data_IF_491443600491
#
_entry.id   IF_491443600491
#
_cell.length_a   1.000
_cell.length_b   1.000
_cell.length_c   1.000
_cell.angle_alpha   90.00
_cell.angle_beta   90.00
_cell.angle_gamma   90.00
#
_symmetry.space_group_name_H-M   'P 1'
#
loop_
_entity.id
_entity.type
_entity.pdbx_description
1 polymer ?
#
# COMPACT_ATOMS: atom_id res chain seq x y z
N UNK A 1 -13.46 -8.77 5.89
CA UNK A 1 -13.26 -7.82 7.04
C UNK A 1 -14.27 -7.47 7.55
N UNK A 2 -15.12 -7.46 8.51
CA UNK A 2 -15.78 -7.08 9.50
C UNK A 2 -16.20 -6.00 10.69
N UNK A 3 -17.47 -5.29 10.60
CA UNK A 3 -17.55 -3.94 11.32
C UNK A 3 -16.84 -4.45 12.85
N UNK A 4 -16.07 -3.69 13.30
CA UNK A 4 -15.89 -3.94 14.99
C UNK A 4 -15.16 -5.02 15.37
N UNK A 5 -14.64 -5.86 14.01
CA UNK A 5 -13.83 -6.99 14.37
C UNK A 5 -12.19 -7.39 15.38
N UNK A 6 -12.22 -5.53 15.29
CA UNK A 6 -10.65 -5.12 15.59
C UNK A 6 -10.95 -4.73 17.38
N UNK A 7 -11.99 -4.44 17.53
CA UNK A 7 -12.28 -3.49 18.70
C UNK A 7 -12.29 -4.27 20.04
N UNK A 8 -11.50 -3.18 21.21
CA UNK A 8 -11.14 -3.90 22.61
C UNK A 8 -11.57 -3.72 23.14
N UNK A 9 -12.42 -4.20 24.58
CA UNK A 9 -13.36 -4.10 25.18
C UNK A 9 -12.23 -4.10 26.66
N UNK A 10 -12.08 -2.01 27.39
CA UNK A 10 -11.35 -2.21 28.49
C UNK A 10 -12.65 -2.41 29.50
N UNK A 11 -12.21 -3.12 30.78
CA UNK A 11 -12.53 -3.48 31.88
C UNK A 11 -11.96 -3.11 32.72
N UNK A 12 -12.01 -1.94 33.61
CA UNK A 12 -11.04 -1.14 34.30
C UNK A 12 -9.37 -1.46 33.84
N UNK A 13 -8.62 -1.74 35.23
CA UNK A 13 -7.30 -2.22 35.48
C UNK A 13 -7.05 -3.54 34.70
N UNK A 14 -8.10 -4.29 34.20
CA UNK A 14 -7.71 -5.10 33.53
C UNK A 14 -7.30 -5.42 32.01
N UNK A 15 -6.25 -6.43 31.59
CA UNK A 15 -5.86 -6.83 30.53
C UNK A 15 -7.11 -6.54 29.24
N UNK A 16 -7.24 -5.93 28.07
CA UNK A 16 -8.34 -5.67 27.34
C UNK A 16 -8.68 -6.78 26.92
N UNK A 17 -10.34 -7.56 26.29
CA UNK A 17 -10.80 -8.18 25.65
C UNK A 17 -11.00 -8.13 24.32
N UNK A 18 -10.87 -8.66 23.28
CA UNK A 18 -11.44 -8.82 22.04
C UNK A 18 -10.87 -10.07 20.97
N UNK A 19 -11.65 -9.71 19.89
CA UNK A 19 -11.14 -11.02 19.13
C UNK A 19 -9.36 -11.25 18.18
N UNK A 20 -9.10 -10.06 18.43
CA UNK A 20 -7.30 -9.87 17.88
C UNK A 20 -6.71 -10.58 18.98
N UNK A 21 -6.71 -10.40 19.84
CA UNK A 21 -5.96 -11.21 21.11
C UNK A 21 -6.18 -12.47 21.21
N UNK A 22 -7.54 -13.26 20.93
CA UNK A 22 -7.72 -14.65 20.51
C UNK A 22 -6.92 -15.25 19.39
N UNK A 23 -6.83 -14.63 18.37
CA UNK A 23 -6.24 -14.56 17.07
C UNK A 23 -4.80 -15.08 17.57
N UNK A 24 -4.24 -14.26 18.17
CA UNK A 24 -2.97 -14.08 18.36
C UNK A 24 -2.45 -14.80 19.15
N UNK A 25 -2.78 -15.08 20.47
CA UNK A 25 -2.91 -16.21 21.34
C UNK A 25 -2.95 -17.56 20.67
N UNK A 26 -4.07 -17.67 19.67
CA UNK A 26 -3.34 -19.04 18.98
C UNK A 26 -2.54 -18.97 17.90
N UNK A 27 -1.83 -18.02 17.84
CA UNK A 27 -0.18 -17.90 17.23
C UNK A 27 -0.65 -17.74 15.94
N UNK A 28 -1.17 -16.52 15.55
CA UNK A 28 -1.51 -15.74 14.72
C UNK A 28 -0.65 -14.80 14.43
N UNK A 29 0.22 -14.83 13.16
CA UNK A 29 1.57 -13.71 13.36
C UNK A 29 1.43 -12.65 12.79
N UNK A 30 -0.44 -12.28 12.52
CA UNK A 30 -0.53 -10.88 11.92
C UNK A 30 -2.51 -11.23 11.96
N UNK A 31 -3.37 -9.95 12.51
CA UNK A 31 -4.60 -9.73 12.31
C UNK A 31 -4.85 -8.73 11.75
N UNK A 32 -5.60 -8.58 10.90
CA UNK A 32 -6.02 -7.85 9.98
C UNK A 32 -7.44 -7.57 10.80
N UNK A 33 -7.72 -5.85 11.09
CA UNK A 33 -9.30 -5.91 11.39
C UNK A 33 -9.44 -4.30 11.37
N UNK A 34 -10.82 -4.61 11.67
CA UNK A 34 -11.38 -2.85 11.67
C UNK A 34 -11.50 -2.59 13.19
N UNK A 35 -11.66 -1.12 14.27
CA UNK A 35 -11.47 -0.91 15.09
C UNK A 35 -13.06 -0.10 15.54
N UNK A 36 -14.10 -0.29 14.40
CA UNK A 36 -15.08 0.63 14.66
C UNK A 36 -15.97 0.12 13.86
N UNK A 37 -17.97 0.77 13.27
CA UNK A 37 -18.10 0.04 12.50
C UNK A 37 -17.77 0.86 11.09
N UNK A 38 -18.13 0.02 9.85
CA UNK A 38 -17.26 0.75 8.34
C UNK A 38 -19.21 0.47 7.45
N UNK A 39 -18.82 1.03 6.62
CA UNK A 39 -19.47 0.97 5.26
C UNK A 39 -19.24 -0.21 4.01
N UNK A 40 -19.68 -0.85 3.68
CA UNK A 40 -19.40 -1.99 3.27
C UNK A 40 -18.94 -1.49 1.63
N UNK A 41 -19.29 -0.33 0.99
CA UNK A 41 -18.60 -0.16 -0.26
C UNK A 41 -17.36 0.39 -0.23
N UNK A 42 -17.00 1.30 1.02
CA UNK A 42 -15.24 1.77 1.37
C UNK A 42 -14.20 0.67 1.47
N UNK A 43 -15.10 0.09 2.53
CA UNK A 43 -14.22 -1.46 2.83
C UNK A 43 -13.67 -2.21 1.82
N UNK A 44 -15.04 -2.47 0.97
CA UNK A 44 -14.49 -3.36 -0.23
C UNK A 44 -13.59 -2.35 -0.97
N UNK A 45 -13.59 -0.94 -1.21
CA UNK A 45 -12.44 -0.85 -1.83
C UNK A 45 -11.13 -1.01 -1.17
N UNK A 46 -11.25 -0.54 -0.17
CA UNK A 46 -10.17 -0.91 0.58
C UNK A 46 -9.58 -2.33 0.42
N UNK A 47 -10.40 -3.06 0.75
CA UNK A 47 -9.69 -4.48 0.74
C UNK A 47 -9.16 -5.04 -0.44
N UNK A 48 -10.13 -4.40 -2.15
CA UNK A 48 -9.59 -4.78 -2.99
C UNK A 48 -8.50 -3.72 -2.95
N UNK A 49 -7.89 -2.83 -2.94
CA UNK A 49 -6.96 -2.23 -2.99
C UNK A 49 -5.87 -2.81 -2.64
N UNK A 50 -6.20 -3.12 -1.30
CA UNK A 50 -5.16 -3.82 -0.10
C UNK A 50 -4.32 -5.62 -0.98
N UNK A 51 -5.20 -6.23 -1.05
CA UNK A 51 -5.11 -7.27 -1.64
C UNK A 51 -4.48 -7.64 -3.25
N UNK A 52 -4.94 -6.43 -4.47
CA UNK A 52 -4.61 -6.42 -5.61
C UNK A 52 -2.82 -5.90 -5.12
N UNK A 53 -2.72 -5.09 -4.70
CA UNK A 53 -0.79 -4.27 -4.43
C UNK A 53 -0.69 -5.87 -3.69
N UNK A 54 -0.66 -6.20 -2.98
CA UNK A 54 -0.27 -7.89 -2.04
C UNK A 54 0.42 -8.73 -2.52
N UNK A 55 -1.51 -9.17 -3.57
CA UNK A 55 -0.77 -10.21 -4.31
C UNK A 55 0.08 -10.08 -5.34
N UNK A 56 0.15 -8.71 -5.94
CA UNK A 56 1.20 -8.44 -7.09
C UNK A 56 2.39 -8.42 -6.73
N UNK A 57 2.92 -7.76 -5.54
CA UNK A 57 3.80 -8.50 -5.00
C UNK A 57 4.27 -9.91 -4.94
N UNK A 58 3.27 -10.61 -4.55
CA UNK A 58 3.45 -12.36 -4.25
C UNK A 58 3.96 -12.57 -5.36
N UNK A 59 3.28 -12.11 -7.01
CA UNK A 59 3.79 -12.58 -8.88
C UNK A 59 4.62 -11.90 -9.22
N UNK A 60 5.22 -10.93 -8.64
CA UNK A 60 6.44 -10.24 -9.30
C UNK A 60 7.89 -10.62 -9.02
N UNK A 61 7.81 -11.09 -7.49
CA UNK A 61 8.65 -12.22 -6.93
C UNK A 61 9.47 -13.11 -8.08
N UNK A 62 8.63 -13.59 -9.69
CA UNK A 62 9.28 -14.45 -10.26
C UNK A 62 9.86 -13.39 -11.75
N UNK A 63 9.84 -12.09 -11.53
CA UNK A 63 10.97 -11.60 -12.57
C UNK A 63 11.89 -11.19 -11.28
N UNK A 64 12.88 -12.44 -11.26
CA UNK A 64 14.07 -11.56 -10.83
C UNK A 64 14.63 -10.18 -11.09
N UNK A 65 15.68 -9.66 -10.27
CA UNK A 65 16.60 -8.67 -9.55
C UNK A 65 16.90 -8.27 -11.17
N UNK A 66 16.69 -7.81 -12.11
CA UNK A 66 17.39 -7.04 -12.73
C UNK A 66 16.23 -5.99 -14.29
N UNK A 67 16.11 -4.91 -13.40
CA UNK A 67 15.81 -3.51 -13.92
C UNK A 67 15.73 -2.46 -12.60
N UNK A 68 16.72 -2.39 -11.99
CA UNK A 68 16.43 -1.28 -11.11
C UNK A 68 17.32 0.07 -12.54
N UNK A 69 16.56 0.96 -12.80
CA UNK A 69 16.34 2.16 -13.19
C UNK A 69 17.67 2.87 -13.76
N UNK A 70 18.35 1.77 -14.14
CA UNK A 70 19.78 2.69 -14.64
C UNK A 70 20.06 3.04 -15.56
N UNK A 71 18.58 3.28 -17.22
CA UNK A 71 18.76 3.68 -18.39
C UNK A 71 18.44 4.90 -18.65
N UNK A 72 17.33 5.13 -17.44
CA UNK A 72 16.44 6.61 -17.12
C UNK A 72 17.48 7.76 -16.84
N UNK A 73 18.31 7.74 -16.25
CA UNK A 73 19.74 8.80 -15.62
C UNK A 73 20.19 9.46 -16.41
N UNK A 74 21.12 8.50 -17.88
CA UNK A 74 21.94 9.16 -18.41
C UNK A 74 21.07 9.94 -19.25
N UNK A 75 20.04 9.90 -20.13
CA UNK A 75 19.55 10.75 -21.28
C UNK A 75 19.56 12.29 -20.62
N UNK A 76 19.06 12.29 -20.05
CA UNK A 76 18.75 13.96 -19.01
C UNK A 76 19.71 14.69 -18.72
N UNK A 77 20.76 14.62 -18.99
CA UNK A 77 22.41 15.53 -18.95
C UNK A 77 22.44 15.89 -20.10
N UNK A 78 22.20 16.69 -21.06
CA UNK A 78 22.28 17.60 -21.48
C UNK A 78 22.07 19.13 -21.89
N UNK A 79 22.70 19.52 -20.92
CA UNK A 79 22.66 21.12 -20.60
C UNK A 79 23.75 21.71 -21.49
N UNK A 80 23.28 22.04 -22.57
CA UNK A 80 23.34 23.09 -23.75
C UNK A 80 22.79 24.31 -23.37
N UNK A 81 23.76 25.42 -22.90
CA UNK A 81 23.29 26.55 -22.36
C UNK A 81 22.90 27.48 -24.05
N UNK A 82 22.13 28.43 -23.74
CA UNK A 82 21.55 29.93 -24.39
C UNK A 82 21.55 29.79 -26.04
N UNK A 83 20.32 30.20 -26.19
CA UNK A 83 20.00 30.92 -27.29
C UNK A 83 18.47 31.63 -27.25
N UNK A 84 17.99 32.57 -28.10
CA UNK A 84 16.81 33.33 -27.76
C UNK A 84 15.95 33.36 -28.73
N UNK A 85 14.58 33.85 -28.54
CA UNK A 85 13.51 33.89 -29.45
C UNK A 85 12.92 32.68 -30.74
N UNK A 86 11.37 32.78 -30.31
CA UNK A 86 10.75 33.19 -31.25
C UNK A 86 8.97 32.73 -31.00
N UNK A 87 8.15 33.41 -30.77
CA UNK A 87 6.54 33.27 -30.96
C UNK A 87 5.99 32.33 -31.93
N UNK A 88 5.36 31.40 -31.78
CA UNK A 88 4.10 31.56 -32.85
C UNK A 88 2.65 30.55 -32.05
N UNK A 89 1.71 30.66 -32.25
CA UNK A 89 0.15 30.73 -32.22
C UNK A 89 -0.18 28.96 -32.49
N UNK A 90 -1.02 28.53 -31.93
CA UNK A 90 -2.13 27.92 -32.60
C UNK A 90 -2.13 26.50 -31.64
N UNK A 91 -3.35 25.17 -31.76
CA UNK A 91 -5.05 25.67 -31.87
C UNK A 91 -4.99 24.27 -31.01
N UNK A 92 -6.35 24.82 -30.08
CA UNK A 92 -7.14 23.54 -29.65
C UNK A 92 -6.91 21.76 -29.48
N UNK A 93 -6.73 21.03 -28.02
CA UNK A 93 -7.66 20.17 -28.40
C UNK A 93 -7.70 19.18 -26.91
N UNK A 94 -8.51 19.52 -25.91
CA UNK A 94 -8.80 18.45 -24.81
C UNK A 94 -8.71 16.64 -25.81
N UNK A 95 -8.31 16.01 -25.09
CA UNK A 95 -9.33 15.45 -23.84
C UNK A 95 -7.63 14.29 -23.19
N UNK A 96 -8.29 14.10 -21.56
CA UNK A 96 -8.25 13.09 -21.03
C UNK A 96 -6.96 12.59 -19.73
N UNK A 97 -7.35 12.44 -18.39
CA UNK A 97 -6.57 10.94 -17.52
C UNK A 97 -6.04 12.29 -16.47
N UNK A 98 -5.56 12.06 -15.38
CA UNK A 98 -5.20 12.71 -14.10
C UNK A 98 -4.08 11.65 -13.47
N UNK A 99 -2.75 12.10 -14.31
CA UNK A 99 -1.77 11.31 -13.49
C UNK A 99 -0.79 12.56 -12.86
N UNK A 100 -0.96 12.36 -11.75
CA UNK A 100 0.63 13.22 -11.34
C UNK A 100 0.86 12.77 -9.34
N UNK A 101 1.37 11.27 -9.42
CA UNK A 101 1.92 10.94 -8.96
C UNK A 101 3.24 11.86 -8.04
N UNK A 102 2.88 12.19 -6.99
CA UNK A 102 3.47 12.22 -5.72
C UNK A 102 4.74 11.55 -5.51
N UNK A 103 5.43 11.01 -6.11
CA UNK A 103 6.69 10.76 -5.85
C UNK A 103 8.15 11.33 -4.89
N UNK A 104 7.26 11.47 -3.06
CA UNK A 104 8.15 11.58 -2.28
C UNK A 104 9.59 10.93 -2.04
N UNK A 105 9.90 11.03 -2.81
CA UNK A 105 11.98 10.44 -3.01
C UNK A 105 12.65 10.43 -1.31
N UNK A 106 12.08 9.57 -0.33
CA UNK A 106 12.82 9.27 0.48
C UNK A 106 14.17 8.48 0.22
N UNK A 107 15.56 8.71 -0.11
CA UNK A 107 16.19 7.89 0.07
C UNK A 107 17.08 7.36 1.18
N UNK A 108 16.89 6.44 1.48
CA UNK A 108 17.14 5.77 2.71
C UNK A 108 16.98 4.20 2.05
N UNK A 109 18.21 3.49 1.51
CA UNK A 109 19.13 1.91 1.77
C UNK A 109 18.21 1.25 2.48
N UNK A 110 17.10 0.39 2.30
CA UNK A 110 17.03 -0.70 2.46
C UNK A 110 16.33 -1.57 1.95
N UNK A 111 16.44 -2.64 0.96
CA UNK A 111 15.55 -3.26 0.23
C UNK A 111 15.07 -4.02 0.93
N UNK A 112 13.92 -3.44 1.73
CA UNK A 112 12.96 -4.31 2.49
C UNK A 112 11.79 -4.78 1.66
N UNK A 113 11.38 -6.07 1.70
CA UNK A 113 10.26 -6.87 1.30
C UNK A 113 9.08 -5.79 1.82
N UNK A 114 8.01 -5.59 1.28
CA UNK A 114 6.67 -4.80 1.44
C UNK A 114 5.94 -5.53 2.64
N UNK A 115 5.59 -4.86 3.36
CA UNK A 115 5.09 -5.89 4.53
C UNK A 115 3.67 -5.28 4.63
N UNK A 116 2.90 -6.50 4.97
CA UNK A 116 1.13 -5.99 5.19
C UNK A 116 0.84 -4.93 5.62
N UNK A 117 1.69 -3.77 6.14
CA UNK A 117 1.26 -2.42 7.02
C UNK A 117 1.48 -1.44 5.11
N UNK A 118 2.44 -1.37 4.96
CA UNK A 118 2.27 -0.79 3.76
C UNK A 118 1.52 -0.92 2.38
N UNK A 119 0.86 -2.08 2.77
CA UNK A 119 -0.38 -2.51 1.43
C UNK A 119 -1.71 -1.90 2.13
N UNK A 120 -1.64 -1.60 3.58
CA UNK A 120 -2.70 -1.62 3.90
C UNK A 120 -2.60 0.32 4.16
N UNK A 121 -1.56 0.90 4.14
CA UNK A 121 -1.60 2.31 4.38
C UNK A 121 -1.56 2.78 2.73
N UNK A 122 -1.26 2.19 1.95
CA UNK A 122 -1.49 2.34 0.52
C UNK A 122 -2.79 2.32 0.19
N UNK A 123 -3.53 1.52 0.97
CA UNK A 123 -4.95 1.14 0.71
C UNK A 123 -6.08 1.62 1.05
N UNK A 124 -5.84 2.86 1.84
CA UNK A 124 -6.16 3.51 2.70
C UNK A 124 -6.48 5.26 1.78
N UNK A 125 -6.13 5.58 0.60
CA UNK A 125 -6.37 6.06 -0.05
C UNK A 125 -7.39 5.85 -0.77
N UNK A 126 -7.46 4.77 -1.28
CA UNK A 126 -9.14 4.23 -2.06
C UNK A 126 -10.19 4.79 -1.17
N UNK A 127 -10.29 4.85 0.22
CA UNK A 127 -11.40 5.15 0.32
C UNK A 127 -11.71 6.44 0.86
N UNK A 128 -13.47 6.71 0.09
CA UNK A 128 -13.64 8.01 0.20
C UNK A 128 -13.78 8.67 1.50
N UNK A 129 -13.85 8.07 2.55
CA UNK A 129 -14.24 8.52 4.19
C UNK A 129 -12.49 8.00 4.09
N UNK A 130 -11.79 8.55 4.28
CA UNK A 130 -10.33 8.48 4.84
C UNK A 130 -9.77 8.67 6.08
N UNK A 131 -10.78 9.17 7.04
CA UNK A 131 -10.19 9.19 8.08
C UNK A 131 -11.34 8.34 8.89
N UNK A 132 -12.75 8.28 8.68
CA UNK A 132 -13.79 7.70 9.52
C UNK A 132 -13.83 6.07 8.95
N UNK A 133 -13.51 5.62 7.47
CA UNK A 133 -13.41 4.58 7.05
C UNK A 133 -12.11 3.75 6.94
N UNK A 134 -11.17 4.69 6.15
CA UNK A 134 -9.54 4.21 5.92
C UNK A 134 -8.40 4.41 7.06
N UNK A 135 -9.11 5.15 8.00
CA UNK A 135 -8.24 4.72 9.49
C UNK A 135 -9.12 3.71 10.59
N UNK A 136 -9.94 3.15 10.00
CA UNK A 136 -10.81 1.75 11.01
C UNK A 136 -9.62 0.69 10.79
N UNK A 137 -9.36 0.11 9.62
CA UNK A 137 -8.18 -0.97 9.59
C UNK A 137 -7.15 -0.88 10.08
N UNK A 138 -6.55 -1.73 11.24
CA UNK A 138 -5.42 -2.03 12.13
C UNK A 138 -4.77 -3.50 11.71
N UNK A 139 -3.69 -3.84 12.22
CA UNK A 139 -2.87 -4.83 12.19
C UNK A 139 -2.46 -4.84 13.22
N UNK A 140 -2.83 -6.17 14.16
CA UNK A 140 -2.08 -6.31 15.27
C UNK A 140 -1.12 -7.51 14.99
N UNK A 141 -0.30 -7.59 15.61
CA UNK A 141 1.36 -8.76 15.42
C UNK A 141 2.63 -8.13 14.79
N UNK A 142 3.21 -8.77 14.13
CA UNK A 142 4.37 -9.03 13.42
C UNK A 142 4.07 -8.25 11.86
N UNK A 143 5.31 -7.62 11.20
CA UNK A 143 5.11 -6.96 10.47
C UNK A 143 5.55 -8.42 9.15
N UNK A 144 4.45 -9.22 8.71
CA UNK A 144 4.43 -9.89 7.60
C UNK A 144 4.62 -8.88 6.45
N UNK A 145 5.37 -10.37 5.14
CA UNK A 145 5.57 -10.35 4.36
C UNK A 145 5.09 -11.67 3.05
N UNK A 146 4.15 -11.48 2.25
CA UNK A 146 3.71 -12.51 1.60
C UNK A 146 5.10 -13.67 0.88
N UNK A 147 5.04 -14.58 0.66
CA UNK A 147 6.38 -15.70 0.04
C UNK A 147 5.42 -16.31 -0.63
N UNK A 148 5.74 -16.58 -2.39
CA UNK A 148 5.43 -17.56 -2.77
C UNK A 148 6.16 -19.02 -2.37
N UNK A 149 5.67 -19.83 -2.05
CA UNK A 149 6.51 -21.46 -2.10
C UNK A 149 6.75 -22.40 -3.30
N UNK A 150 8.33 -21.95 -3.32
CA UNK A 150 8.86 -22.70 -4.20
C UNK A 150 8.30 -24.19 -4.34
N UNK A 151 8.34 -24.58 -5.13
CA UNK A 151 8.23 -26.10 -5.34
C UNK A 151 9.48 -27.21 -5.55
N UNK A 152 9.57 -27.50 -4.17
CA UNK A 152 10.83 -28.79 -4.20
C UNK A 152 10.70 -29.54 -5.33
N UNK A 153 11.13 -29.88 -6.16
CA UNK A 153 11.09 -30.83 -7.03
C UNK A 153 11.96 -32.07 -6.14
N UNK A 154 11.20 -32.79 -6.16
CA UNK A 154 11.46 -34.48 -5.25
C UNK A 154 11.98 -34.76 -6.68
#
# INVERSE_FOLDING_TARGET
>A
MGCSSGSLTITGSYTPKGAPLYYLLAGSPVVVSNLWEVTDKDIDRFSKTMLDSWMRERSDAYTDSARCNLVKEFDSMSIKGKGRKKVSKKKSSEPEDCDNDDSSKHNSSSNRRPTVGSFMAQARDACTLKYLIGAAPVCYGVPTGIRRKEKVAQ
#
